data_IF_637625182837
#
_entry.id   IF_637625182837
#
_cell.length_a   1.000
_cell.length_b   1.000
_cell.length_c   1.000
_cell.angle_alpha   90.00
_cell.angle_beta   90.00
_cell.angle_gamma   90.00
#
_symmetry.space_group_name_H-M   'P 1'
#
loop_
_entity.id
_entity.type
_entity.pdbx_description
1 polymer ?
#
# COMPACT_ATOMS: atom_id res chain seq x y z
N UNK A 1 2.05 7.56 -7.32
CA UNK A 1 2.02 7.11 -5.76
C UNK A 1 1.05 6.24 -5.51
N UNK A 2 1.67 5.68 -4.37
CA UNK A 2 1.32 4.17 -4.13
C UNK A 2 0.06 3.65 -4.04
N UNK A 3 -0.71 4.76 -4.07
CA UNK A 3 -2.54 3.98 -3.94
C UNK A 3 -2.96 4.05 -5.41
N UNK A 4 -2.02 4.51 -6.66
CA UNK A 4 -2.65 4.31 -8.00
C UNK A 4 -3.37 3.38 -8.33
N UNK A 5 -2.75 2.37 -7.75
CA UNK A 5 -3.66 0.90 -7.81
C UNK A 5 -4.85 0.76 -7.57
N UNK A 6 -5.18 1.55 -6.12
CA UNK A 6 -7.14 1.57 -5.57
C UNK A 6 -7.56 2.10 -6.71
N UNK A 7 -7.11 3.71 -7.18
CA UNK A 7 -7.73 4.96 -8.07
C UNK A 7 -7.52 4.86 -9.40
N UNK A 8 -6.87 3.95 -9.92
CA UNK A 8 -6.54 3.98 -11.37
C UNK A 8 -7.78 3.68 -12.05
N UNK A 9 -8.22 4.18 -13.29
CA UNK A 9 -9.25 3.94 -14.34
C UNK A 9 -8.47 4.28 -16.38
N UNK A 10 -8.64 3.08 -16.61
CA UNK A 10 -8.93 1.68 -16.04
C UNK A 10 -7.91 1.32 -14.99
N UNK A 11 -8.76 0.39 -13.77
CA UNK A 11 -8.05 -0.16 -12.95
C UNK A 11 -6.36 -1.02 -13.33
N UNK A 12 -5.13 -0.34 -12.67
CA UNK A 12 -3.86 -0.89 -12.98
C UNK A 12 -3.88 -2.17 -13.50
N UNK A 13 -4.83 -2.93 -13.24
CA UNK A 13 -4.75 -4.88 -13.76
C UNK A 13 -4.95 -5.01 -15.16
N UNK A 14 -6.30 -3.76 -15.53
CA UNK A 14 -6.87 -4.13 -16.92
C UNK A 14 -5.87 -3.17 -17.74
N UNK A 15 -4.67 -2.34 -17.36
CA UNK A 15 -3.76 -1.51 -18.19
C UNK A 15 -2.61 -2.34 -18.54
N UNK A 16 -2.57 -2.49 -20.06
CA UNK A 16 -1.78 -3.02 -20.91
C UNK A 16 -0.63 -2.29 -20.99
N UNK A 17 -0.39 -0.87 -21.00
CA UNK A 17 1.07 -0.21 -20.95
C UNK A 17 1.92 -0.62 -20.06
N UNK A 18 1.47 -0.99 -18.88
CA UNK A 18 2.13 -1.07 -17.45
C UNK A 18 3.32 -2.64 -17.72
N UNK A 19 4.52 -2.65 -17.23
CA UNK A 19 5.39 -3.56 -17.51
C UNK A 19 5.11 -5.01 -16.33
N UNK A 20 4.69 -5.81 -16.60
CA UNK A 20 4.25 -6.70 -16.00
C UNK A 20 5.15 -6.90 -14.26
N UNK A 21 6.54 -6.45 -14.24
CA UNK A 21 7.23 -6.20 -12.83
C UNK A 21 6.73 -4.76 -11.90
N UNK A 22 6.52 -3.86 -12.46
CA UNK A 22 5.87 -3.12 -11.91
C UNK A 22 4.01 -3.00 -11.25
N UNK A 23 3.54 -3.82 -12.48
CA UNK A 23 2.48 -4.42 -11.79
C UNK A 23 2.44 -5.27 -10.61
N UNK A 24 3.67 -6.25 -10.84
CA UNK A 24 3.62 -7.02 -9.46
C UNK A 24 3.87 -6.13 -8.28
N UNK A 25 5.15 -5.13 -8.22
CA UNK A 25 5.52 -4.34 -7.48
C UNK A 25 4.14 -3.47 -6.65
N UNK A 26 3.36 -2.83 -7.65
CA UNK A 26 2.50 -2.09 -7.16
C UNK A 26 1.10 -2.94 -6.64
N UNK A 27 1.06 -3.96 -6.68
CA UNK A 27 0.09 -4.81 -6.36
C UNK A 27 0.81 -5.35 -4.79
N UNK A 28 2.46 -6.13 -4.57
CA UNK A 28 2.46 -6.48 -3.09
C UNK A 28 2.42 -4.95 -2.15
N UNK A 29 3.04 -3.67 -3.02
CA UNK A 29 2.74 -2.33 -2.15
C UNK A 29 1.16 -2.04 -1.33
N UNK A 30 0.77 -2.28 -2.52
CA UNK A 30 -0.94 -1.85 -1.67
C UNK A 30 -1.13 -3.12 -0.96
N UNK A 31 -1.37 -4.25 -0.97
CA UNK A 31 -1.39 -5.77 -0.31
C UNK A 31 -0.86 -5.04 1.16
N UNK A 32 0.52 -4.79 1.47
CA UNK A 32 1.52 -4.20 2.37
C UNK A 32 0.49 -2.66 3.13
N UNK A 33 0.27 -1.98 2.13
CA UNK A 33 -0.32 -0.68 2.44
C UNK A 33 -2.10 -0.75 3.57
N UNK A 34 -2.61 -1.69 3.00
CA UNK A 34 -3.88 -2.51 3.15
C UNK A 34 -3.72 -2.86 5.31
N UNK A 35 -2.63 -2.91 5.59
CA UNK A 35 -2.02 -3.61 7.13
C UNK A 35 -2.22 -2.24 7.81
N UNK A 36 -2.07 -1.14 6.83
CA UNK A 36 -1.81 0.04 7.70
C UNK A 36 -2.89 0.85 8.10
N UNK A 37 -4.03 0.93 7.21
CA UNK A 37 -5.55 1.27 7.07
C UNK A 37 -5.73 1.60 8.65
N UNK A 38 -6.23 2.86 9.05
CA UNK A 38 -6.94 2.92 10.36
C UNK A 38 -8.07 2.06 11.09
N UNK A 39 -8.93 1.27 9.76
CA UNK A 39 -10.12 1.03 10.15
C UNK A 39 -10.05 0.07 9.46
N UNK A 40 -8.83 -1.09 8.88
CA UNK A 40 -8.41 -2.24 8.51
C UNK A 40 -9.60 -2.38 6.81
N UNK A 41 -10.01 -3.62 6.06
CA UNK A 41 -10.31 -3.71 5.15
C UNK A 41 -12.09 -3.49 5.31
N UNK A 42 -12.38 -2.63 5.22
CA UNK A 42 -13.90 -2.48 4.61
C UNK A 42 -13.84 -0.79 4.20
N UNK A 43 -13.51 -1.21 2.58
CA UNK A 43 -13.47 0.37 1.40
C UNK A 43 -14.88 -0.30 0.70
N UNK A 44 -16.05 0.40 1.25
CA UNK A 44 -17.36 0.84 0.30
C UNK A 44 -16.83 1.52 -0.91
N UNK A 45 -17.29 0.50 -2.22
CA UNK A 45 -17.16 1.47 -3.50
C UNK A 45 -18.16 1.76 -3.75
N UNK A 46 -19.38 1.81 -2.84
CA UNK A 46 -20.89 2.05 -3.42
C UNK A 46 -20.75 4.32 -3.22
N UNK A 47 -19.94 4.59 -2.43
CA UNK A 47 -20.14 6.31 -2.38
C UNK A 47 -19.46 6.75 -3.98
N UNK A 48 -19.97 7.91 -4.29
CA UNK A 48 -19.55 9.29 -5.66
C UNK A 48 -18.29 9.37 -5.12
N UNK A 49 -17.76 9.62 -3.37
CA UNK A 49 -16.05 10.01 -2.86
C UNK A 49 -15.24 9.24 -2.61
N UNK A 50 -15.49 7.91 -3.35
CA UNK A 50 -14.85 7.16 -2.81
C UNK A 50 -13.20 7.23 -3.44
N UNK A 51 -12.79 7.71 -4.65
CA UNK A 51 -12.36 8.43 -5.32
C UNK A 51 -10.77 9.23 -4.37
N UNK A 52 -11.71 10.40 -3.56
CA UNK A 52 -10.90 11.10 -3.10
C UNK A 52 -11.10 10.17 -1.00
N UNK A 53 -12.24 9.49 -0.71
CA UNK A 53 -11.72 9.13 0.26
C UNK A 53 -10.66 7.94 0.02
N UNK A 54 -10.31 7.21 -1.04
CA UNK A 54 -9.29 6.10 -1.10
C UNK A 54 -7.92 6.90 -1.42
N UNK A 55 -7.85 8.15 -1.86
CA UNK A 55 -6.77 9.06 -1.85
C UNK A 55 -6.24 9.52 -0.57
N UNK A 56 -6.89 9.99 0.50
CA UNK A 56 -6.99 10.47 2.03
C UNK A 56 -6.47 8.87 2.75
N UNK A 57 -6.72 8.06 2.80
CA UNK A 57 -6.71 6.51 3.59
C UNK A 57 -5.11 6.50 2.39
N UNK A 58 -5.28 6.09 1.53
CA UNK A 58 -3.66 5.91 0.95
C UNK A 58 -2.57 6.73 1.36
N UNK A 59 -2.58 8.04 1.70
CA UNK A 59 -1.78 8.84 2.11
C UNK A 59 -1.96 8.86 3.51
N UNK A 60 -2.60 8.36 4.34
CA UNK A 60 -2.45 8.13 5.69
C UNK A 60 -1.38 6.63 5.79
N UNK A 61 -2.47 5.62 5.01
CA UNK A 61 -1.56 4.16 5.44
C UNK A 61 -0.19 4.40 4.74
N UNK A 62 0.60 5.18 3.90
CA UNK A 62 1.72 5.17 3.16
C UNK A 62 2.16 6.44 4.52
N UNK A 63 1.68 7.26 5.29
CA UNK A 63 2.52 7.88 6.41
C UNK A 63 2.80 6.91 7.56
N UNK A 64 1.79 6.02 7.71
CA UNK A 64 1.58 4.80 9.01
C UNK A 64 2.85 3.58 8.80
N UNK A 65 3.08 3.27 7.36
CA UNK A 65 3.70 2.74 6.52
C UNK A 65 5.15 3.21 6.89
N UNK A 66 5.55 4.53 6.83
CA UNK A 66 6.89 4.96 6.69
C UNK A 66 7.20 4.94 8.17
N UNK A 67 6.32 5.25 9.36
CA UNK A 67 6.80 5.06 10.60
C UNK A 67 6.96 3.80 10.84
N UNK A 68 6.89 2.95 10.63
CA UNK A 68 6.82 1.52 10.93
C UNK A 68 7.84 1.11 10.33
N UNK A 69 8.09 1.56 8.98
CA UNK A 69 9.93 1.10 8.55
C UNK A 69 10.73 1.86 9.15
N UNK A 70 10.94 3.31 9.76
CA UNK A 70 11.61 3.97 10.73
C UNK A 70 11.66 3.26 11.89
N UNK A 71 10.24 2.67 12.79
CA UNK A 71 10.70 1.88 13.75
C UNK A 71 11.36 0.47 13.63
N UNK A 72 11.83 0.19 12.34
CA UNK A 72 12.22 -1.06 12.18
C UNK A 72 13.51 -0.83 11.75
N UNK A 73 14.21 0.44 11.93
CA UNK A 73 15.36 0.63 11.73
C UNK A 73 15.90 0.74 9.51
N UNK A 74 14.57 0.76 8.72
CA UNK A 74 14.77 1.59 7.24
C UNK A 74 14.52 3.01 7.27
N UNK A 75 15.16 3.49 6.70
CA UNK A 75 15.05 4.90 5.91
C UNK A 75 14.40 4.88 4.58
N UNK A 76 13.84 4.26 3.68
CA UNK A 76 12.86 4.13 2.64
C UNK A 76 12.12 4.52 2.17
N UNK A 77 12.06 5.84 1.61
CA UNK A 77 10.70 6.54 0.85
C UNK A 77 10.61 6.03 -0.15
N UNK A 78 11.07 5.40 -1.11
CA UNK A 78 10.52 5.15 -2.33
C UNK A 78 10.15 3.74 -2.18
N UNK A 79 8.90 3.92 -3.02
CA UNK A 79 7.74 2.79 -3.35
C UNK A 79 8.75 1.23 -3.55
N UNK A 80 9.83 1.21 -4.58
CA UNK A 80 10.45 0.17 -4.14
C UNK A 80 11.36 -0.61 -3.14
N UNK A 81 12.20 0.64 -2.86
CA UNK A 81 12.90 0.41 -1.43
C UNK A 81 12.19 0.30 -0.55
N UNK A 82 10.59 0.62 -0.13
CA UNK A 82 9.87 0.87 1.02
C UNK A 82 8.99 -1.05 0.83
N UNK A 83 8.59 -1.63 -0.17
CA UNK A 83 8.51 -2.76 -0.43
C UNK A 83 9.56 -3.62 0.21
N UNK A 84 10.66 -3.27 -0.55
CA UNK A 84 11.94 -4.60 -0.05
C UNK A 84 12.22 -4.67 1.50
N UNK A 85 12.24 -3.23 2.21
CA UNK A 85 11.95 -3.45 3.55
C UNK A 85 10.83 -4.19 4.21
N UNK A 86 9.61 -3.64 4.14
CA UNK A 86 8.45 -4.37 4.30
C UNK A 86 8.36 -6.06 4.09
N UNK A 87 9.14 -6.62 3.03
CA UNK A 87 9.42 -7.98 2.58
C UNK A 87 10.18 -8.26 3.64
N UNK A 88 11.28 -7.84 3.94
CA UNK A 88 12.24 -8.34 4.90
C UNK A 88 11.46 -8.28 6.16
N UNK A 89 11.00 -7.58 6.87
CA UNK A 89 9.78 -7.08 8.11
C UNK A 89 9.08 -8.51 8.31
N UNK A 90 8.42 -8.67 7.01
CA UNK A 90 7.47 -10.08 7.04
C UNK A 90 8.23 -11.39 6.97
N UNK A 91 9.65 -11.40 6.61
CA UNK A 91 10.24 -12.83 6.47
C UNK A 91 10.69 -12.96 8.35
N UNK A 92 10.84 -11.76 8.88
CA UNK A 92 11.18 -12.25 10.71
C UNK A 92 9.71 -11.84 11.19
N UNK A 93 8.65 -11.71 10.74
CA UNK A 93 7.41 -12.11 11.48
C UNK A 93 6.69 -10.60 12.50
N UNK A 94 7.52 -9.67 12.35
CA UNK A 94 7.15 -8.72 12.68
C UNK A 94 6.14 -7.70 12.36
N UNK A 95 5.00 -8.52 12.19
CA UNK A 95 3.22 -8.04 11.54
C UNK A 95 2.51 -8.11 12.21
N UNK A 96 2.29 -9.39 13.73
CA UNK A 96 1.29 -9.51 14.21
C UNK A 96 0.63 -8.49 14.74
N UNK A 97 1.25 -7.44 15.32
CA UNK A 97 0.16 -6.32 16.12
C UNK A 97 -0.42 -5.43 14.61
N UNK A 98 -0.32 -6.27 13.29
CA UNK A 98 -1.18 -5.05 12.71
C UNK A 98 -1.90 -6.00 11.59
N UNK A 99 -1.86 -7.48 12.11
CA UNK A 99 -2.55 -8.64 11.74
C UNK A 99 -3.88 -8.39 12.65
N UNK A 100 -5.17 -7.70 12.48
CA UNK A 100 -6.36 -8.06 12.85
C UNK A 100 -7.50 -9.06 12.59
#
# INVERSE_FOLDING_TARGET
MWFEWLTAEPRVYASKSIKKTALYELRHVAGYLMLFLPTGFALDSSPPAFKSEILVLGKQAQGNALVFLKKHGSTAVAAGTALKALRKIHKLGKFNDHIV
#
